data_IF_477681994196
#
_entry.id   IF_477681994196
#
_cell.length_a   1.000
_cell.length_b   1.000
_cell.length_c   1.000
_cell.angle_alpha   90.00
_cell.angle_beta   90.00
_cell.angle_gamma   90.00
#
_symmetry.space_group_name_H-M   'P 1'
#
loop_
_entity.id
_entity.type
_entity.pdbx_description
1 polymer ?
#
# COMPACT_ATOMS: atom_id res chain seq x y z
N UNK A 1 7.54 12.45 29.87
CA UNK A 1 7.01 13.29 28.50
C UNK A 1 7.74 14.63 28.29
N UNK A 2 7.21 15.84 29.02
CA UNK A 2 7.60 17.14 28.88
C UNK A 2 8.85 16.99 28.99
N UNK A 3 9.24 16.82 30.43
CA UNK A 3 11.33 17.30 30.17
C UNK A 3 11.99 16.52 29.55
N UNK A 4 11.71 15.10 28.81
CA UNK A 4 12.25 14.62 27.88
C UNK A 4 11.96 15.12 26.60
N UNK A 5 11.37 15.92 26.34
CA UNK A 5 10.93 16.65 25.36
C UNK A 5 11.90 18.27 25.18
N UNK A 6 11.77 18.37 26.39
CA UNK A 6 12.50 20.06 26.84
C UNK A 6 14.29 19.46 26.26
N UNK A 7 14.30 18.73 26.81
CA UNK A 7 15.47 17.97 26.94
C UNK A 7 16.26 17.76 25.52
N UNK A 8 15.60 17.44 24.64
CA UNK A 8 15.59 16.85 23.06
C UNK A 8 15.92 18.46 22.04
N UNK A 9 14.26 19.53 22.39
CA UNK A 9 14.66 20.58 22.10
C UNK A 9 15.51 21.16 22.12
N UNK A 10 16.50 21.29 23.62
CA UNK A 10 17.68 22.16 23.66
C UNK A 10 18.62 21.22 23.37
N UNK A 11 18.94 20.29 22.91
CA UNK A 11 19.91 19.41 22.55
C UNK A 11 20.14 19.93 20.55
N UNK A 12 19.45 19.97 20.09
CA UNK A 12 19.22 20.37 18.94
C UNK A 12 18.89 22.20 18.72
N UNK A 13 19.44 22.88 18.46
CA UNK A 13 19.16 24.84 18.56
C UNK A 13 19.89 25.12 18.05
N UNK A 14 19.67 25.37 16.37
CA UNK A 14 18.67 25.10 16.13
C UNK A 14 18.12 23.87 15.41
N UNK A 15 16.75 23.78 15.53
CA UNK A 15 16.40 22.47 15.13
C UNK A 15 17.10 22.39 13.78
N UNK A 16 17.52 20.79 13.31
CA UNK A 16 17.78 20.26 11.99
C UNK A 16 16.76 20.09 10.86
N UNK A 17 16.65 20.52 9.85
CA UNK A 17 15.73 20.71 8.42
C UNK A 17 14.72 20.04 8.61
N UNK A 18 15.62 18.36 8.88
CA UNK A 18 14.55 17.46 9.10
C UNK A 18 14.06 17.31 10.22
N UNK A 19 14.27 17.56 11.07
CA UNK A 19 13.17 17.54 12.52
C UNK A 19 12.24 18.99 12.14
N UNK A 20 12.55 20.25 12.19
CA UNK A 20 11.68 20.82 11.55
C UNK A 20 10.61 20.36 10.59
N UNK A 21 10.79 20.11 9.75
CA UNK A 21 9.77 19.06 8.65
C UNK A 21 9.03 18.73 9.47
N UNK A 22 8.94 17.21 10.29
CA UNK A 22 8.33 16.62 11.09
C UNK A 22 7.51 17.74 12.12
N UNK A 23 7.91 18.37 12.51
CA UNK A 23 7.00 19.37 13.39
C UNK A 23 6.21 19.71 12.97
N UNK A 24 6.45 20.65 11.48
CA UNK A 24 5.32 21.48 10.65
C UNK A 24 4.48 20.80 10.43
N UNK A 25 4.92 19.36 9.74
CA UNK A 25 3.60 18.63 9.71
C UNK A 25 3.08 18.42 10.48
N UNK A 26 3.36 17.42 11.86
CA UNK A 26 2.31 17.32 12.78
C UNK A 26 1.46 18.31 12.80
N UNK A 27 1.61 19.71 12.55
CA UNK A 27 0.58 20.69 12.48
C UNK A 27 -0.40 20.57 11.41
N UNK A 28 -0.39 20.62 10.36
CA UNK A 28 -1.12 19.90 9.18
C UNK A 28 -1.85 19.10 9.59
N UNK A 29 -1.74 17.78 9.93
CA UNK A 29 -2.36 16.74 10.02
C UNK A 29 -2.71 16.45 11.00
N UNK A 30 -2.48 17.79 12.22
CA UNK A 30 -3.93 18.37 13.37
C UNK A 30 -4.89 18.95 12.73
N UNK A 31 -4.26 19.72 12.01
CA UNK A 31 -5.57 20.79 11.14
C UNK A 31 -6.57 19.42 10.38
N UNK A 32 -5.86 18.87 9.33
CA UNK A 32 -6.81 17.92 8.88
C UNK A 32 -7.75 17.09 9.85
N UNK A 33 -6.64 16.58 10.74
CA UNK A 33 -7.82 16.07 11.78
C UNK A 33 -8.85 16.21 12.22
N UNK A 34 -8.66 17.95 13.00
CA UNK A 34 -9.70 18.39 13.28
C UNK A 34 -11.08 18.67 11.94
N UNK A 35 -10.74 19.20 11.10
CA UNK A 35 -11.40 18.96 9.60
C UNK A 35 -12.67 17.53 9.58
N UNK A 36 -11.47 16.69 9.44
CA UNK A 36 -12.19 15.34 9.05
C UNK A 36 -12.54 15.52 7.53
N UNK A 37 -12.75 14.36 6.69
CA UNK A 37 -13.27 14.20 5.73
C UNK A 37 -14.70 13.47 5.76
N UNK A 38 -15.84 14.40 4.85
CA UNK A 38 -17.06 14.32 4.26
C UNK A 38 -17.41 12.88 4.31
N UNK A 39 -17.97 11.74 4.09
CA UNK A 39 -18.31 10.32 4.54
C UNK A 39 -19.71 10.32 4.17
N UNK A 40 -20.11 9.88 2.94
CA UNK A 40 -21.45 9.44 2.67
C UNK A 40 -22.20 7.94 3.61
N UNK A 41 -22.46 8.72 4.75
CA UNK A 41 -23.36 6.99 5.80
C UNK A 41 -24.00 6.68 4.67
N UNK A 42 -25.20 7.27 4.32
CA UNK A 42 -26.29 6.11 4.21
C UNK A 42 -26.18 5.65 2.69
N UNK A 43 -25.28 5.87 1.42
CA UNK A 43 -24.40 5.72 0.77
C UNK A 43 -23.21 3.97 1.32
N UNK A 44 -22.77 4.63 2.23
CA UNK A 44 -21.99 3.29 2.92
C UNK A 44 -22.77 2.48 3.19
N UNK A 45 -24.20 2.12 3.91
CA UNK A 45 -25.02 1.40 4.54
C UNK A 45 -25.42 0.42 3.23
N UNK A 46 -26.00 1.25 2.39
CA UNK A 46 -26.58 0.23 1.18
C UNK A 46 -25.15 -0.66 0.40
N UNK A 47 -23.80 0.09 0.69
CA UNK A 47 -22.71 -0.33 0.19
C UNK A 47 -22.87 -2.03 1.18
N UNK A 48 -22.59 -1.83 2.43
CA UNK A 48 -22.90 -2.42 3.44
C UNK A 48 -23.75 -4.14 3.14
N UNK A 49 -25.18 -3.71 2.68
CA UNK A 49 -26.20 -4.31 2.46
C UNK A 49 -25.70 -5.37 1.23
N UNK A 50 -25.27 -4.27 0.47
CA UNK A 50 -24.93 -4.94 -0.89
C UNK A 50 -24.07 -6.21 -0.81
N UNK A 51 -22.86 -5.94 -0.54
CA UNK A 51 -21.75 -6.94 0.30
C UNK A 51 -21.91 -8.16 1.02
N UNK A 52 -22.64 -7.72 1.87
CA UNK A 52 -23.58 -8.75 3.14
C UNK A 52 -24.31 -9.94 2.44
N UNK A 53 -25.51 -9.36 1.18
CA UNK A 53 -26.02 -10.22 0.53
C UNK A 53 -24.93 -10.76 -0.86
N UNK A 54 -24.22 -10.50 -1.22
CA UNK A 54 -23.29 -10.98 -2.00
C UNK A 54 -22.60 -12.18 -0.97
N UNK A 55 -22.22 -12.04 -0.23
CA UNK A 55 -21.48 -12.69 0.47
C UNK A 55 -22.18 -14.14 1.34
N UNK A 56 -23.45 -13.66 1.55
CA UNK A 56 -24.34 -14.84 1.54
C UNK A 56 -24.63 -15.81 0.70
N UNK A 57 -24.77 -14.96 -0.41
CA UNK A 57 -24.77 -16.12 -1.80
C UNK A 57 -24.20 -17.09 -1.77
N UNK A 58 -22.68 -15.92 -1.97
CA UNK A 58 -22.01 -17.26 -2.34
C UNK A 58 -21.60 -18.55 -0.88
N UNK A 59 -21.80 -18.20 -0.11
CA UNK A 59 -21.36 -18.98 1.70
C UNK A 59 -22.66 -20.07 1.18
N UNK A 60 -23.57 -19.68 0.92
CA UNK A 60 -25.20 -20.16 0.45
C UNK A 60 -24.77 -21.59 -0.57
N UNK A 61 -24.29 -21.17 -1.39
CA UNK A 61 -23.75 -21.76 -2.76
C UNK A 61 -22.49 -22.84 -2.53
N UNK A 62 -21.78 -22.62 -1.45
CA UNK A 62 -20.17 -22.98 -1.62
C UNK A 62 -21.03 -24.06 0.02
N UNK A 63 -21.58 -23.62 1.02
CA UNK A 63 -22.29 -24.82 1.84
C UNK A 63 -22.93 -25.79 1.36
N UNK A 64 -23.72 -25.79 0.48
CA UNK A 64 -24.31 -26.57 -0.23
C UNK A 64 -23.54 -27.97 -0.93
N UNK A 65 -22.02 -27.66 -0.98
CA UNK A 65 -21.43 -28.81 -1.71
C UNK A 65 -20.18 -29.44 -0.69
N UNK A 66 -20.07 -28.31 -0.28
CA UNK A 66 -19.02 -29.13 1.21
C UNK A 66 -19.52 -28.37 2.48
N UNK A 67 -20.37 -28.70 3.07
CA UNK A 67 -21.19 -28.44 4.49
C UNK A 67 -20.33 -28.38 5.66
N UNK A 68 -19.30 -29.54 5.38
CA UNK A 68 -18.17 -29.95 6.95
C UNK A 68 -16.67 -30.07 6.30
N UNK A 69 -15.86 -29.93 7.01
CA UNK A 69 -14.88 -30.15 6.97
C UNK A 69 -13.96 -30.93 8.40
N UNK A 70 -13.02 -31.21 7.88
CA UNK A 70 -12.40 -32.29 9.13
C UNK A 70 -12.16 -31.19 10.33
N UNK A 71 -12.05 -31.71 11.93
CA UNK A 71 -11.88 -31.35 12.93
C UNK A 71 -10.50 -31.63 13.56
N UNK A 72 -10.75 -31.55 14.79
CA UNK A 72 -9.50 -32.20 15.64
C UNK A 72 -9.92 -33.63 16.08
N UNK A 73 -9.09 -34.39 15.69
CA UNK A 73 -8.81 -35.98 16.34
C UNK A 73 -9.00 -35.92 17.72
N UNK A 74 -10.19 -36.71 17.99
CA UNK A 74 -10.29 -36.75 19.41
C UNK A 74 -10.19 -38.13 20.07
N UNK A 75 -9.43 -38.55 21.24
CA UNK A 75 -9.44 -39.82 21.92
C UNK A 75 -10.26 -39.49 23.43
N UNK A 76 -11.31 -40.62 22.96
CA UNK A 76 -11.98 -40.72 24.43
C UNK A 76 -11.39 -40.88 25.62
N UNK A 77 -11.69 -40.97 26.60
CA UNK A 77 -11.04 -41.34 27.69
C UNK A 77 -11.53 -42.41 28.63
N UNK A 78 -13.38 -41.86 28.32
CA UNK A 78 -14.23 -43.27 28.82
C UNK A 78 -15.26 -43.61 27.72
N UNK A 79 -15.71 -44.34 27.57
CA UNK A 79 -16.75 -45.13 26.58
C UNK A 79 -18.19 -44.38 27.02
N UNK A 80 -18.94 -43.55 25.96
CA UNK A 80 -19.94 -43.41 26.12
C UNK A 80 -20.91 -43.52 24.71
N UNK A 81 -21.87 -44.65 25.38
CA UNK A 81 -22.78 -45.46 24.33
C UNK A 81 -23.91 -44.32 23.59
N UNK A 82 -24.45 -43.08 24.32
CA UNK A 82 -25.20 -41.87 23.95
C UNK A 82 -24.67 -40.79 22.73
N UNK A 83 -23.17 -41.24 22.72
CA UNK A 83 -22.48 -40.44 22.17
C UNK A 83 -21.58 -41.22 20.86
N UNK A 84 -21.61 -42.55 20.96
CA UNK A 84 -21.37 -43.48 20.49
C UNK A 84 -19.45 -43.44 20.24
N UNK A 85 -19.26 -43.18 21.58
CA UNK A 85 -17.84 -42.92 21.71
C UNK A 85 -16.93 -44.50 22.39
N UNK A 86 -16.29 -44.61 22.08
CA UNK A 86 -15.43 -46.08 22.57
C UNK A 86 -13.61 -45.43 23.47
N UNK A 87 -13.75 -45.67 24.11
CA UNK A 87 -12.40 -45.35 25.03
C UNK A 87 -11.15 -45.92 23.98
N UNK A 88 -10.50 -44.71 23.85
CA UNK A 88 -8.99 -44.90 23.48
C UNK A 88 -9.16 -44.99 21.24
N UNK A 89 -10.39 -44.90 21.02
CA UNK A 89 -10.29 -45.38 19.48
C UNK A 89 -10.70 -43.89 19.47
N UNK A 90 -9.44 -43.11 18.62
CA UNK A 90 -9.93 -41.91 17.94
C UNK A 90 -10.96 -41.44 17.22
N UNK A 91 -11.48 -40.39 17.06
CA UNK A 91 -12.68 -40.04 16.42
C UNK A 91 -11.93 -38.94 15.11
N UNK A 92 -12.66 -38.94 14.04
CA UNK A 92 -12.71 -37.40 13.71
C UNK A 92 -13.55 -36.66 14.01
N UNK A 93 -13.47 -35.79 14.65
CA UNK A 93 -14.73 -34.64 15.00
C UNK A 93 -14.93 -33.99 13.07
N UNK A 94 -16.08 -33.31 12.99
CA UNK A 94 -16.34 -32.43 12.08
C UNK A 94 -16.52 -31.43 12.66
N UNK A 95 -16.36 -30.14 11.54
CA UNK A 95 -17.12 -28.32 11.90
C UNK A 95 -17.28 -28.25 10.50
N UNK A 96 -18.35 -27.55 11.10
CA UNK A 96 -18.90 -26.76 9.97
C UNK A 96 -18.08 -25.88 9.05
N UNK A 97 -18.54 -25.52 7.73
CA UNK A 97 -17.26 -24.73 6.62
C UNK A 97 -17.19 -23.57 7.37
N UNK A 98 -16.28 -22.77 7.19
CA UNK A 98 -16.32 -21.25 7.06
C UNK A 98 -15.17 -21.29 6.00
N UNK A 99 -15.96 -20.92 5.31
CA UNK A 99 -15.35 -20.20 4.05
C UNK A 99 -14.53 -18.68 3.81
N UNK A 100 -14.43 -18.53 5.22
CA UNK A 100 -13.20 -17.11 5.76
C UNK A 100 -12.27 -17.49 6.27
N UNK A 101 -11.93 -18.81 6.32
CA UNK A 101 -10.86 -19.67 7.35
C UNK A 101 -10.02 -20.24 6.12
N UNK A 102 -8.89 -19.59 6.05
CA UNK A 102 -8.27 -20.16 5.20
C UNK A 102 -6.92 -21.60 5.36
N UNK A 103 -7.60 -22.19 6.60
CA UNK A 103 -7.32 -23.61 6.96
C UNK A 103 -8.47 -24.27 6.05
N UNK A 104 -9.75 -24.17 6.05
CA UNK A 104 -10.75 -25.01 6.38
C UNK A 104 -11.35 -24.75 4.37
N UNK A 105 -10.45 -23.61 3.87
CA UNK A 105 -10.54 -23.70 2.71
C UNK A 105 -9.27 -24.37 2.09
N UNK A 106 -7.80 -24.33 2.41
CA UNK A 106 -6.65 -25.30 2.16
C UNK A 106 -7.50 -26.75 1.99
N UNK A 107 -8.19 -27.11 3.36
CA UNK A 107 -8.38 -28.65 3.73
C UNK A 107 -9.42 -28.90 2.57
N UNK A 108 -10.30 -28.08 1.86
CA UNK A 108 -11.37 -28.37 0.81
C UNK A 108 -10.33 -28.70 -0.69
N UNK A 109 -9.63 -27.90 -0.53
CA UNK A 109 -8.71 -27.77 -2.12
C UNK A 109 -7.91 -28.84 -2.22
N UNK A 110 -7.05 -29.17 -1.24
CA UNK A 110 -6.87 -30.45 -0.91
C UNK A 110 -7.42 -31.83 -0.85
N UNK A 111 -8.08 -31.93 -0.17
CA UNK A 111 -8.74 -33.32 0.19
C UNK A 111 -9.91 -33.50 -0.60
N UNK A 112 -10.56 -32.56 -0.88
CA UNK A 112 -11.79 -32.85 -2.28
C UNK A 112 -11.55 -32.56 -3.30
N UNK A 113 -10.54 -31.49 -4.08
CA UNK A 113 -10.39 -31.19 -5.16
C UNK A 113 -9.00 -31.52 -5.75
N UNK A 114 -7.98 -32.17 -5.08
CA UNK A 114 -7.11 -32.88 -5.13
C UNK A 114 -5.98 -31.95 -5.01
N UNK A 115 -5.97 -30.47 -5.06
CA UNK A 115 -5.33 -29.60 -5.10
C UNK A 115 -3.99 -29.76 -4.43
N UNK A 116 -2.46 -29.39 -4.94
CA UNK A 116 -1.23 -28.98 -4.80
C UNK A 116 -1.19 -27.47 -4.17
N UNK A 117 -0.76 -27.68 -3.06
CA UNK A 117 -0.81 -25.72 -2.55
C UNK A 117 0.73 -26.11 -2.46
N UNK A 118 1.55 -25.62 -3.14
CA UNK A 118 3.38 -25.76 -3.12
C UNK A 118 4.11 -24.36 -2.13
N UNK A 119 2.87 -23.37 -2.01
CA UNK A 119 3.27 -22.62 -1.49
C UNK A 119 2.81 -22.49 0.38
N UNK A 120 3.85 -21.69 1.26
CA UNK A 120 3.78 -22.27 2.03
C UNK A 120 3.94 -20.59 3.17
N UNK A 121 3.15 -20.89 4.25
CA UNK A 121 3.45 -19.53 4.82
C UNK A 121 4.91 -19.93 5.90
N UNK A 122 5.57 -18.35 6.39
CA UNK A 122 6.40 -19.11 7.16
C UNK A 122 6.07 -19.81 8.50
N UNK A 123 4.80 -19.94 8.83
CA UNK A 123 4.54 -21.24 9.81
C UNK A 123 4.04 -22.56 9.07
N UNK A 124 5.16 -22.69 7.94
CA UNK A 124 4.51 -24.14 7.29
C UNK A 124 3.00 -24.72 6.75
N UNK A 125 2.01 -23.35 6.70
CA UNK A 125 0.93 -23.81 6.58
C UNK A 125 0.79 -23.41 5.11
N UNK A 126 -0.73 -23.85 4.16
CA UNK A 126 -0.51 -23.66 2.62
C UNK A 126 -1.05 -22.39 2.71
N UNK A 127 -0.36 -21.60 1.40
CA UNK A 127 -0.56 -19.98 1.18
C UNK A 127 -1.93 -19.72 0.79
N UNK A 128 -2.89 -19.01 1.49
CA UNK A 128 -3.99 -18.89 0.93
C UNK A 128 -4.20 -17.54 1.10
N UNK A 129 -4.25 -17.10 0.10
CA UNK A 129 -4.52 -15.76 -0.04
C UNK A 129 -5.49 -15.00 -1.43
N UNK A 130 -6.23 -13.87 -1.42
CA UNK A 130 -6.92 -13.94 -2.83
C UNK A 130 -6.12 -14.16 -4.30
N UNK A 131 -4.95 -13.42 -4.16
CA UNK A 131 -4.21 -13.99 -5.36
C UNK A 131 -4.24 -15.10 -5.55
N UNK A 132 -3.62 -15.86 -4.81
CA UNK A 132 -3.43 -17.74 -5.14
C UNK A 132 -4.88 -18.12 -5.17
N UNK A 133 -5.74 -18.10 -4.49
CA UNK A 133 -6.94 -18.64 -5.25
C UNK A 133 -7.58 -18.42 -6.49
N UNK A 134 -7.43 -16.75 -6.68
CA UNK A 134 -7.78 -16.69 -8.26
C UNK A 134 -6.77 -17.48 -9.38
N UNK A 135 -5.33 -17.31 -9.32
CA UNK A 135 -4.43 -18.02 -9.87
C UNK A 135 -4.79 -19.20 -10.07
N UNK A 136 -5.42 -19.96 -9.06
CA UNK A 136 -6.04 -21.25 -9.54
C UNK A 136 -7.17 -21.46 -10.67
N UNK A 137 -7.56 -20.46 -10.84
CA UNK A 137 -9.03 -20.58 -12.12
C UNK A 137 -9.82 -21.53 -11.78
N UNK A 138 -9.98 -21.77 -9.90
CA UNK A 138 -11.19 -23.05 -10.41
C UNK A 138 -12.87 -22.56 -9.90
N UNK A 139 -13.78 -22.67 -10.28
CA UNK A 139 -14.81 -22.36 -9.60
C UNK A 139 -15.38 -22.05 -7.91
N UNK A 140 -14.44 -23.23 -7.47
CA UNK A 140 -14.36 -23.03 -5.87
C UNK A 140 -13.65 -22.25 -5.62
N UNK A 141 -12.14 -21.85 -5.97
CA UNK A 141 -11.12 -20.86 -5.69
C UNK A 141 -11.59 -19.40 -5.73
N UNK A 142 -12.08 -19.45 -7.22
CA UNK A 142 -13.02 -17.88 -7.04
C UNK A 142 -13.68 -17.34 -6.39
N UNK A 143 -14.96 -18.17 -6.26
CA UNK A 143 -15.52 -17.72 -5.34
C UNK A 143 -14.96 -17.62 -3.41
N UNK A 144 -14.30 -18.50 -3.64
CA UNK A 144 -13.58 -18.22 -1.51
C UNK A 144 -12.51 -17.17 -2.28
N UNK A 145 -12.32 -16.61 -2.87
CA UNK A 145 -10.88 -15.42 -3.32
C UNK A 145 -12.17 -14.16 -3.24
N UNK A 146 -13.10 -14.12 -3.29
CA UNK A 146 -14.60 -13.28 -3.46
C UNK A 146 -14.94 -13.38 -2.44
N UNK A 147 -15.02 -14.40 -1.53
CA UNK A 147 -15.83 -14.27 0.11
C UNK A 147 -14.34 -13.17 0.82
N UNK A 148 -13.08 -13.61 0.57
CA UNK A 148 -11.93 -13.31 1.18
C UNK A 148 -11.87 -11.59 1.39
N UNK A 149 -12.16 -11.03 -0.27
CA UNK A 149 -12.19 -9.74 -0.69
C UNK A 149 -13.43 -9.31 0.14
N UNK A 150 -14.47 -9.72 0.25
CA UNK A 150 -16.40 -9.51 0.70
C UNK A 150 -15.20 -9.10 2.30
N UNK A 151 -15.10 -10.12 3.02
CA UNK A 151 -14.89 -10.36 4.49
C UNK A 151 -13.88 -9.06 4.72
N UNK A 152 -12.89 -8.82 4.44
CA UNK A 152 -12.03 -7.28 4.02
C UNK A 152 -12.74 -6.22 3.89
N UNK A 153 -13.22 -6.53 2.43
CA UNK A 153 -14.46 -5.06 2.31
C UNK A 153 -15.26 -4.42 3.69
N UNK A 154 -16.22 -5.77 4.25
CA UNK A 154 -16.52 -5.35 5.55
C UNK A 154 -16.42 -5.37 6.88
N UNK A 155 -15.20 -5.64 6.88
CA UNK A 155 -13.73 -5.61 8.06
C UNK A 155 -13.93 -3.88 8.03
N UNK A 156 -13.05 -3.30 6.40
CA UNK A 156 -13.05 -2.06 6.74
C UNK A 156 -14.52 -1.10 6.61
N UNK A 157 -15.23 -1.55 6.28
CA UNK A 157 -16.70 -0.58 6.19
C UNK A 157 -17.43 -0.89 7.52
N UNK A 158 -18.11 -1.76 8.08
CA UNK A 158 -19.19 -1.66 9.08
C UNK A 158 -18.32 -2.69 10.37
N UNK A 159 -17.57 -3.59 9.72
CA UNK A 159 -17.47 -5.18 11.02
C UNK A 159 -15.89 -4.29 11.91
N UNK A 160 -15.47 -4.02 11.48
CA UNK A 160 -13.45 -3.67 11.75
C UNK A 160 -14.16 -2.96 13.23
N UNK A 161 -12.66 -3.13 14.12
CA UNK A 161 -12.84 -1.90 15.29
C UNK A 161 -12.94 -0.08 15.06
N UNK A 162 -11.89 -0.56 14.08
CA UNK A 162 -11.98 1.10 12.86
C UNK A 162 -12.37 1.40 11.69
N UNK A 163 -13.65 0.54 11.84
CA UNK A 163 -14.52 0.26 10.29
C UNK A 163 -15.18 2.17 10.06
N UNK A 164 -15.48 2.50 9.00
CA UNK A 164 -15.95 4.01 8.54
C UNK A 164 -16.97 3.66 9.26
N UNK A 165 -17.65 3.33 9.23
CA UNK A 165 -19.43 3.42 9.53
C UNK A 165 -19.68 3.11 11.34
N UNK A 166 -18.39 3.26 12.33
CA UNK A 166 -18.37 3.16 13.25
C UNK A 166 -17.48 4.46 13.37
N UNK A 167 -16.86 4.47 12.80
CA UNK A 167 -16.02 6.00 13.20
C UNK A 167 -16.47 7.28 12.82
N UNK A 168 -17.09 7.17 11.66
CA UNK A 168 -18.02 8.18 11.24
C UNK A 168 -18.41 8.69 12.25
N UNK A 169 -19.07 10.74 12.42
CA UNK A 169 -19.37 11.29 13.40
C UNK A 169 -20.86 11.67 12.74
N UNK A 170 -21.88 12.20 13.83
CA UNK A 170 -23.16 12.57 13.98
C UNK A 170 -23.25 13.37 12.44
N UNK A 171 -22.12 14.37 12.23
CA UNK A 171 -22.04 15.41 10.28
C UNK A 171 -21.14 14.88 9.79
N UNK A 172 -21.55 13.29 9.69
CA UNK A 172 -20.89 12.60 8.47
C UNK A 172 -19.43 12.89 7.97
N UNK A 173 -19.03 12.75 9.20
CA UNK A 173 -17.17 13.00 8.81
C UNK A 173 -16.46 11.75 9.56
N UNK A 174 -14.82 11.27 8.41
CA UNK A 174 -14.66 10.51 9.49
C UNK A 174 -13.20 11.74 9.33
N UNK A 175 -12.51 11.07 10.87
CA UNK A 175 -11.14 11.82 11.51
C UNK A 175 -10.37 10.74 11.06
N UNK A 176 -9.04 11.13 10.87
CA UNK A 176 -8.31 9.96 10.59
C UNK A 176 -6.63 10.41 11.09
N UNK A 177 -5.98 9.54 11.78
CA UNK A 177 -4.30 10.27 12.22
C UNK A 177 -3.66 10.12 11.04
N UNK A 178 -2.55 10.68 11.16
CA UNK A 178 -1.35 10.39 10.49
C UNK A 178 -0.04 10.43 11.02
N UNK A 179 0.81 9.82 10.86
CA UNK A 179 2.23 9.48 11.61
C UNK A 179 3.14 9.14 10.93
N UNK A 180 3.91 9.67 11.26
CA UNK A 180 5.27 8.72 10.13
C UNK A 180 6.10 7.75 11.08
N UNK A 181 5.29 6.35 10.86
CA UNK A 181 5.62 5.33 11.69
C UNK A 181 6.44 3.91 10.90
N UNK A 182 6.49 4.26 10.11
CA UNK A 182 6.69 3.67 8.72
C UNK A 182 8.58 3.48 9.07
N UNK A 183 9.02 1.99 8.80
CA UNK A 183 10.47 1.52 8.86
C UNK A 183 11.25 2.44 8.09
N UNK A 184 10.51 2.87 7.04
CA UNK A 184 11.08 3.81 5.88
C UNK A 184 10.72 4.95 5.72
N UNK A 185 10.30 5.22 7.46
CA UNK A 185 9.85 6.95 7.57
C UNK A 185 8.52 7.50 6.37
N UNK A 186 7.90 6.63 6.03
CA UNK A 186 6.42 6.76 5.22
C UNK A 186 5.71 7.18 6.29
N UNK A 187 4.78 8.39 5.71
CA UNK A 187 3.35 8.47 6.84
C UNK A 187 2.29 7.67 6.43
N UNK A 188 1.82 7.24 7.67
CA UNK A 188 0.90 5.99 7.90
C UNK A 188 -0.50 6.54 8.38
N UNK A 189 -1.19 6.02 7.99
CA UNK A 189 -2.83 6.59 8.63
C UNK A 189 -3.25 5.64 9.44
N UNK A 190 -4.45 6.02 10.55
CA UNK A 190 -5.11 5.30 11.15
C UNK A 190 -5.84 5.69 12.00
N UNK A 191 -6.83 5.16 12.22
CA UNK A 191 -8.66 5.31 13.29
C UNK A 191 -9.62 6.23 12.01
N UNK A 192 -10.04 6.00 10.88
CA UNK A 192 -9.37 4.56 10.50
C UNK A 192 -7.87 4.79 8.83
N UNK A 193 -7.77 4.00 8.54
CA UNK A 193 -6.28 3.50 7.44
C UNK A 193 -7.00 4.02 6.03
N UNK A 194 -6.90 5.17 5.85
CA UNK A 194 -7.64 5.84 4.99
C UNK A 194 -6.36 5.03 3.71
N UNK A 195 -4.88 5.06 3.59
CA UNK A 195 -4.55 4.59 2.61
C UNK A 195 -4.68 2.82 2.01
N UNK A 196 -5.54 2.29 2.94
CA UNK A 196 -5.99 0.93 2.47
C UNK A 196 -7.49 0.98 1.78
N UNK A 197 -7.53 2.44 1.39
CA UNK A 197 -8.99 2.29 0.96
C UNK A 197 -9.10 1.66 -0.18
N UNK A 198 -9.72 0.61 -0.95
CA UNK A 198 -9.70 -0.17 -2.58
C UNK A 198 -9.79 1.71 -3.56
N UNK A 199 -9.34 0.77 -4.69
CA UNK A 199 -9.14 1.48 -5.61
C UNK A 199 -10.59 1.47 -6.55
N UNK A 200 -11.70 0.72 -5.93
CA UNK A 200 -13.22 0.53 -6.33
C UNK A 200 -13.91 1.14 -6.45
N UNK A 201 -14.76 2.01 -6.99
CA UNK A 201 -15.51 3.07 -7.36
C UNK A 201 -16.52 3.75 -6.33
N UNK A 202 -17.10 2.14 -5.87
CA UNK A 202 -18.00 1.84 -5.20
C UNK A 202 -17.81 2.39 -3.41
N UNK A 203 -16.37 2.35 -3.13
CA UNK A 203 -15.52 2.31 -1.90
C UNK A 203 -15.45 4.09 -2.08
N UNK A 204 -14.71 4.31 -3.27
CA UNK A 204 -14.25 5.69 -3.39
C UNK A 204 -15.09 6.93 -3.28
N UNK A 205 -15.86 6.64 -3.59
CA UNK A 205 -17.21 7.70 -4.03
C UNK A 205 -18.28 7.78 -2.64
N UNK A 206 -17.65 7.07 -1.17
CA UNK A 206 -17.77 6.93 -0.10
C UNK A 206 -17.47 8.49 0.43
N UNK A 207 -16.48 8.61 0.07
CA UNK A 207 -15.06 10.04 0.42
C UNK A 207 -15.64 11.08 -0.59
N UNK A 208 -16.76 11.92 0.07
CA UNK A 208 -16.70 13.03 -0.78
C UNK A 208 -16.65 14.57 -0.16
N UNK A 209 -16.65 15.25 -1.22
CA UNK A 209 -16.53 16.73 -0.86
C UNK A 209 -17.80 17.14 0.28
N UNK A 210 -17.30 17.98 0.73
CA UNK A 210 -18.59 19.04 1.91
C UNK A 210 -19.52 19.45 0.86
N UNK A 211 -20.87 19.70 1.00
CA UNK A 211 -21.75 20.01 0.09
C UNK A 211 -21.73 21.32 -0.04
N UNK A 212 -21.77 21.99 -1.64
CA UNK A 212 -20.87 23.42 -1.50
C UNK A 212 -19.89 23.34 -1.99
N UNK A 213 -19.03 22.35 -1.82
CA UNK A 213 -17.38 22.38 -2.11
C UNK A 213 -17.14 21.42 -3.37
N UNK A 214 -15.78 21.67 -3.59
CA UNK A 214 -15.05 20.78 -4.72
C UNK A 214 -14.02 19.72 -3.70
N UNK A 215 -14.23 18.68 -4.80
CA UNK A 215 -12.30 18.16 -3.92
C UNK A 215 -11.68 18.32 -5.23
N UNK A 216 -10.33 18.30 -4.58
CA UNK A 216 -9.08 18.95 -5.62
C UNK A 216 -7.91 17.84 -4.76
N UNK A 217 -7.29 16.86 -5.84
CA UNK A 217 -6.55 15.94 -5.22
C UNK A 217 -5.71 16.24 -6.77
N UNK A 218 -4.17 15.92 -5.35
CA UNK A 218 -2.80 15.63 -6.38
C UNK A 218 -1.92 14.67 -6.08
N UNK A 219 -1.47 14.25 -7.21
CA UNK A 219 -0.36 12.80 -6.84
C UNK A 219 0.57 13.33 -7.31
N UNK A 220 1.88 12.69 -6.69
CA UNK A 220 3.50 13.11 -7.17
C UNK A 220 3.99 12.21 -8.45
N UNK A 221 3.99 12.34 -9.97
CA UNK A 221 3.96 11.77 -11.24
C UNK A 221 5.15 10.95 -10.76
N UNK A 222 5.26 9.49 -10.61
CA UNK A 222 5.97 8.82 -10.84
C UNK A 222 7.31 8.88 -9.62
N UNK A 223 7.21 9.09 -8.41
CA UNK A 223 8.08 9.77 -7.45
C UNK A 223 8.95 8.67 -6.87
N UNK A 224 9.01 7.77 -6.91
CA UNK A 224 10.01 6.67 -6.92
C UNK A 224 10.99 6.68 -8.07
N UNK A 225 10.38 6.14 -9.37
CA UNK A 225 11.07 6.78 -10.45
C UNK A 225 12.21 7.57 -10.50
N UNK A 226 11.60 8.84 -10.36
CA UNK A 226 12.24 10.08 -10.65
C UNK A 226 13.42 9.78 -9.05
N UNK A 227 13.34 9.28 -8.22
CA UNK A 227 13.89 9.67 -6.95
C UNK A 227 15.46 8.75 -7.26
N UNK A 228 14.81 7.46 -7.58
CA UNK A 228 15.48 6.73 -9.07
C UNK A 228 16.86 7.13 -9.62
N UNK A 229 15.87 8.46 -10.42
CA UNK A 229 17.07 9.20 -11.22
C UNK A 229 17.78 9.58 -10.88
N UNK A 230 17.44 10.45 -9.56
CA UNK A 230 17.90 10.97 -8.96
C UNK A 230 19.11 10.57 -8.82
N UNK A 231 19.09 9.43 -7.97
CA UNK A 231 20.68 8.83 -7.40
C UNK A 231 21.10 8.10 -8.53
N UNK A 232 21.00 7.62 -9.74
CA UNK A 232 21.47 7.27 -10.82
C UNK A 232 22.19 8.23 -11.80
N UNK A 233 21.45 9.58 -11.73
CA UNK A 233 22.16 10.91 -12.37
C UNK A 233 23.60 10.61 -12.37
N UNK A 234 24.32 10.34 -10.85
CA UNK A 234 25.79 10.38 -10.99
C UNK A 234 26.61 9.51 -11.80
N UNK A 235 25.64 8.24 -12.42
CA UNK A 235 26.50 7.33 -12.26
C UNK A 235 26.57 6.68 -13.99
N UNK A 236 25.50 7.81 -14.61
CA UNK A 236 25.03 7.73 -16.16
C UNK A 236 24.89 8.93 -16.61
N UNK A 237 25.12 9.94 -15.88
CA UNK A 237 25.13 11.34 -16.30
C UNK A 237 23.61 12.10 -16.68
N UNK A 238 22.79 10.97 -16.19
CA UNK A 238 21.19 11.64 -16.47
C UNK A 238 20.78 11.17 -17.53
N UNK A 239 20.99 10.04 -18.10
CA UNK A 239 20.51 9.02 -19.26
C UNK A 239 19.39 8.64 -19.19
N UNK A 240 19.33 8.17 -17.64
CA UNK A 240 17.63 7.74 -17.04
C UNK A 240 16.43 8.30 -16.89
N UNK A 241 17.22 9.98 -16.38
CA UNK A 241 16.33 11.48 -16.18
C UNK A 241 15.61 11.16 -17.53
N UNK A 242 16.46 11.49 -18.52
CA UNK A 242 15.96 11.76 -19.87
C UNK A 242 14.89 11.37 -20.86
N UNK A 243 15.20 9.62 -20.58
CA UNK A 243 14.14 8.51 -20.98
C UNK A 243 12.74 8.63 -20.31
N UNK A 244 13.06 8.86 -18.92
CA UNK A 244 11.68 9.32 -18.23
C UNK A 244 10.91 9.71 -18.12
N UNK A 245 11.59 11.10 -18.84
CA UNK A 245 10.78 12.30 -18.80
C UNK A 245 10.32 12.75 -20.09
N UNK A 246 11.20 12.05 -20.99
CA UNK A 246 10.96 12.17 -22.73
C UNK A 246 10.77 11.18 -23.37
N UNK A 247 10.68 10.01 -23.30
CA UNK A 247 10.38 8.90 -23.67
C UNK A 247 9.47 7.59 -22.59
N UNK A 248 9.39 6.86 -22.78
CA UNK A 248 9.14 5.49 -22.52
C UNK A 248 9.60 4.27 -21.30
N UNK A 249 10.18 5.09 -20.16
CA UNK A 249 11.42 4.28 -19.74
C UNK A 249 10.58 2.28 -19.31
N UNK A 250 9.33 2.47 -19.19
CA UNK A 250 8.82 1.03 -19.45
C UNK A 250 9.19 0.61 -20.46
N UNK A 251 9.00 0.94 -21.65
CA UNK A 251 9.10 0.49 -22.86
C UNK A 251 10.63 0.03 -23.49
N UNK A 252 10.96 0.98 -23.04
CA UNK A 252 12.94 1.09 -23.13
C UNK A 252 13.22 -0.58 -21.96
N UNK A 253 12.62 -0.18 -20.67
CA UNK A 253 13.09 -1.45 -20.09
C UNK A 253 12.58 -2.54 -20.56
N UNK A 254 11.37 -3.09 -21.24
CA UNK A 254 10.56 -3.83 -21.66
C UNK A 254 11.40 -4.38 -22.73
N UNK A 255 11.92 -3.69 -23.78
CA UNK A 255 13.08 -4.26 -25.16
C UNK A 255 14.22 -4.73 -24.36
N UNK A 256 14.48 -4.02 -23.39
CA UNK A 256 16.19 -4.08 -22.96
C UNK A 256 16.27 -5.90 -22.08
N UNK A 257 14.49 -6.37 -21.38
CA UNK A 257 14.63 -7.58 -20.77
C UNK A 257 14.00 -8.51 -21.64
N UNK A 258 13.42 -8.58 -22.67
CA UNK A 258 12.55 -9.42 -23.55
C UNK A 258 11.21 -9.51 -22.71
N UNK A 259 10.69 -8.36 -22.26
CA UNK A 259 9.19 -9.09 -21.66
C UNK A 259 8.35 -7.72 -22.14
N UNK A 260 6.87 -8.08 -22.03
CA UNK A 260 5.83 -7.24 -22.64
C UNK A 260 5.99 -5.77 -21.12
N UNK A 261 5.37 -4.72 -21.82
CA UNK A 261 5.59 -3.41 -21.22
C UNK A 261 4.86 -3.01 -19.87
N UNK A 262 3.90 -4.47 -19.97
CA UNK A 262 2.88 -4.52 -18.79
C UNK A 262 3.51 -5.10 -17.60
N UNK A 263 4.35 -6.10 -18.10
CA UNK A 263 4.85 -6.91 -16.96
C UNK A 263 6.21 -6.16 -16.46
N UNK A 264 7.20 -5.12 -17.10
CA UNK A 264 8.18 -4.57 -17.21
C UNK A 264 7.76 -3.87 -15.86
N UNK A 265 7.13 -2.89 -16.18
CA UNK A 265 6.06 -2.04 -14.89
C UNK A 265 5.70 -2.78 -13.66
N UNK A 266 5.64 -3.71 -13.95
CA UNK A 266 5.62 -4.50 -12.26
C UNK A 266 6.71 -5.63 -11.60
N UNK A 267 7.94 -6.02 -12.33
CA UNK A 267 9.05 -6.50 -12.52
C UNK A 267 10.17 -4.89 -11.52
N UNK A 268 9.91 -3.95 -12.45
CA UNK A 268 10.71 -2.87 -12.46
C UNK A 268 10.80 -2.25 -10.71
N UNK A 269 9.43 -2.37 -10.40
CA UNK A 269 8.76 -1.67 -8.75
C UNK A 269 8.98 -3.11 -8.29
N UNK A 270 9.11 -4.27 -8.98
CA UNK A 270 8.89 -5.51 -7.30
C UNK A 270 10.93 -5.78 -7.47
N UNK A 271 11.74 -4.76 -8.28
CA UNK A 271 13.26 -4.96 -8.34
C UNK A 271 13.58 -3.97 -7.55
N UNK A 272 13.00 -2.51 -7.47
CA UNK A 272 13.38 -1.50 -6.59
C UNK A 272 12.46 -1.87 -5.34
N UNK A 273 11.50 -2.51 -4.90
CA UNK A 273 11.37 -3.12 -3.68
C UNK A 273 12.28 -4.21 -2.99
N UNK A 274 13.09 -4.53 -3.71
CA UNK A 274 13.54 -5.42 -2.81
C UNK A 274 13.15 -7.17 -2.86
N UNK A 275 12.30 -7.37 -4.09
CA UNK A 275 11.65 -8.63 -4.12
C UNK A 275 12.69 -9.66 -4.31
N UNK A 276 12.48 -11.05 -3.83
CA UNK A 276 13.20 -12.14 -3.43
C UNK A 276 12.91 -12.64 -5.47
N UNK A 277 14.30 -13.79 -5.93
CA UNK A 277 14.21 -13.68 -7.28
C UNK A 277 13.06 -14.68 -7.08
N UNK A 278 12.60 -15.83 -6.59
CA UNK A 278 11.50 -16.27 -6.56
C UNK A 278 10.33 -15.25 -6.67
N UNK A 279 9.54 -14.33 -5.99
CA UNK A 279 8.75 -13.45 -6.26
C UNK A 279 9.02 -12.86 -8.03
N UNK A 280 10.18 -12.41 -7.98
CA UNK A 280 10.30 -12.21 -9.57
C UNK A 280 10.00 -13.01 -10.65
N UNK A 281 10.13 -14.59 -10.46
CA UNK A 281 9.97 -15.85 -10.87
C UNK A 281 8.73 -15.62 -11.15
N UNK A 282 7.76 -15.74 -10.41
CA UNK A 282 6.56 -16.19 -10.49
C UNK A 282 5.42 -14.73 -10.49
N UNK A 283 6.36 -13.65 -10.79
CA UNK A 283 5.84 -12.14 -11.55
C UNK A 283 5.74 -12.35 -12.70
N UNK A 284 6.68 -12.89 -13.63
CA UNK A 284 7.24 -13.51 -14.84
C UNK A 284 6.30 -14.89 -15.37
N UNK A 285 5.98 -15.83 -14.63
CA UNK A 285 5.06 -16.70 -14.96
C UNK A 285 5.21 -17.38 -13.08
N UNK A 286 3.52 -17.60 -13.40
CA UNK A 286 3.45 -18.38 -11.89
C UNK A 286 3.41 -19.69 -11.81
N UNK A 287 3.64 -20.11 -13.12
CA UNK A 287 3.32 -21.63 -13.17
C UNK A 287 4.47 -22.83 -13.15
N UNK A 288 5.67 -21.75 -12.64
CA UNK A 288 6.91 -21.86 -12.51
C UNK A 288 7.08 -22.86 -11.15
N UNK A 289 7.85 -24.00 -11.14
CA UNK A 289 8.63 -24.54 -9.82
C UNK A 289 9.19 -23.56 -9.28
N UNK A 290 8.82 -23.24 -7.61
CA UNK A 290 10.16 -23.05 -7.23
C UNK A 290 11.58 -22.44 -7.15
N UNK A 291 11.94 -23.42 -7.85
CA UNK A 291 13.51 -23.51 -8.38
C UNK A 291 13.65 -23.04 -9.08
N UNK A 292 12.70 -23.30 -10.74
CA UNK A 292 12.78 -22.32 -11.88
C UNK A 292 12.05 -21.35 -11.58
N UNK A 293 11.32 -20.62 -10.77
CA UNK A 293 10.59 -19.60 -10.56
C UNK A 293 12.16 -18.32 -10.16
N UNK A 294 13.00 -18.83 -8.90
CA UNK A 294 14.20 -18.66 -9.13
C UNK A 294 15.24 -18.04 -9.71
N UNK A 295 15.50 -19.17 -10.50
CA UNK A 295 16.37 -19.23 -11.73
C UNK A 295 15.83 -18.13 -12.37
N UNK A 296 15.04 -17.99 -12.80
CA UNK A 296 14.41 -17.06 -13.76
C UNK A 296 14.09 -15.91 -13.06
N UNK A 297 13.73 -15.73 -11.86
CA UNK A 297 13.69 -14.02 -11.68
C UNK A 297 15.09 -13.52 -11.12
N UNK A 298 16.19 -14.57 -11.06
CA UNK A 298 17.81 -13.91 -11.59
C UNK A 298 17.96 -13.69 -12.67
N UNK A 299 17.62 -14.57 -13.38
CA UNK A 299 18.30 -14.02 -14.71
C UNK A 299 17.22 -12.64 -14.84
N UNK A 300 16.09 -12.46 -14.93
CA UNK A 300 15.45 -10.94 -14.80
C UNK A 300 15.96 -9.79 -14.24
N UNK A 301 16.31 -10.27 -13.01
CA UNK A 301 17.46 -9.37 -12.02
C UNK A 301 18.21 -9.01 -12.83
N UNK A 302 19.21 -9.66 -13.18
CA UNK A 302 20.62 -9.64 -13.87
C UNK A 302 20.61 -8.65 -15.07
N UNK A 303 19.29 -8.90 -16.00
CA UNK A 303 19.09 -8.14 -17.01
C UNK A 303 18.83 -7.07 -17.20
N UNK A 304 18.25 -6.53 -16.13
CA UNK A 304 17.62 -5.44 -15.73
C UNK A 304 18.54 -4.83 -15.24
N UNK A 305 19.42 -4.90 -14.24
CA UNK A 305 20.77 -4.18 -13.76
C UNK A 305 21.83 -3.77 -14.68
N UNK A 306 21.87 -4.53 -15.82
CA UNK A 306 22.58 -4.87 -17.15
C UNK A 306 22.20 -3.59 -18.09
N UNK A 307 20.90 -3.28 -17.99
CA UNK A 307 19.68 -2.90 -19.20
C UNK A 307 19.68 -1.06 -18.75
N UNK A 308 20.33 -0.97 -17.07
CA UNK A 308 20.23 0.30 -16.33
C UNK A 308 21.81 0.53 -16.45
N UNK A 309 22.22 1.68 -17.18
CA UNK A 309 23.69 2.24 -16.86
C UNK A 309 24.01 2.48 -15.63
N UNK A 310 24.72 2.54 -14.91
CA UNK A 310 25.08 2.90 -13.45
C UNK A 310 24.56 2.31 -12.17
N UNK A 311 23.38 1.23 -12.69
CA UNK A 311 22.65 1.04 -11.43
C UNK A 311 23.31 -0.31 -10.34
N UNK A 312 24.07 -0.96 -11.03
CA UNK A 312 24.99 -1.84 -10.78
C UNK A 312 25.71 -0.83 -9.38
N UNK A 313 26.53 -0.20 -9.77
CA UNK A 313 27.61 0.81 -9.23
C UNK A 313 26.29 1.79 -7.90
N UNK A 314 25.21 1.99 -8.17
CA UNK A 314 24.37 2.60 -7.27
C UNK A 314 24.14 1.73 -6.28
N UNK A 315 23.89 0.00 -6.38
CA UNK A 315 23.18 -1.36 -6.13
C UNK A 315 24.41 -1.24 -5.03
N UNK A 316 25.69 -0.99 -5.36
CA UNK A 316 27.15 -1.65 -4.44
C UNK A 316 27.27 -0.82 -3.54
N UNK A 317 27.08 0.41 -3.76
CA UNK A 317 27.01 1.85 -2.77
C UNK A 317 26.60 1.82 -1.95
N UNK A 318 24.65 1.45 -2.39
CA UNK A 318 23.57 1.37 -1.33
C UNK A 318 24.15 0.32 -0.26
N UNK A 319 24.48 -0.67 -1.19
CA UNK A 319 24.62 -2.28 -0.18
C UNK A 319 26.12 -1.71 1.02
N UNK A 320 26.87 -1.53 0.49
CA UNK A 320 28.17 -0.76 1.13
C UNK A 320 27.69 -0.31 2.11
N UNK A 321 26.76 1.42 2.39
CA UNK A 321 26.57 2.10 3.02
C UNK A 321 25.71 1.05 3.96
N UNK A 322 24.65 0.72 3.51
CA UNK A 322 23.98 -0.01 4.88
C UNK A 322 24.34 -1.19 5.62
N UNK A 323 25.53 -1.35 5.39
CA UNK A 323 26.65 -2.46 6.12
C UNK A 323 26.62 -1.93 6.95
N UNK A 324 26.56 -0.68 7.79
CA UNK A 324 27.01 0.20 8.88
C UNK A 324 25.11 0.08 9.65
N UNK A 325 24.11 -0.38 9.29
CA UNK A 325 22.96 -0.52 9.94
C UNK A 325 21.98 0.47 9.46
N UNK A 326 22.45 1.59 8.71
CA UNK A 326 21.75 2.94 8.21
C UNK A 326 22.10 3.27 7.13
N UNK A 327 21.11 4.07 6.36
CA UNK A 327 21.38 5.11 4.97
C UNK A 327 21.20 6.48 4.84
N UNK A 328 21.31 7.48 4.77
CA UNK A 328 20.71 8.93 4.79
C UNK A 328 19.59 8.75 3.27
N UNK A 329 18.54 9.34 3.42
CA UNK A 329 17.43 10.27 3.28
C UNK A 329 17.95 11.02 2.64
N UNK A 330 17.30 11.71 1.56
CA UNK A 330 17.68 13.10 1.19
C UNK A 330 17.76 13.98 1.97
N UNK A 331 17.07 14.40 2.90
CA UNK A 331 17.40 15.55 4.10
C UNK A 331 18.39 14.92 5.02
N UNK A 332 19.06 13.91 4.67
CA UNK A 332 20.25 13.60 5.22
C UNK A 332 20.04 12.83 6.46
N UNK A 333 18.74 12.94 6.86
CA UNK A 333 18.05 12.07 8.61
C UNK A 333 18.48 10.72 7.74
N UNK A 334 19.28 9.92 8.89
CA UNK A 334 19.42 8.23 9.12
C UNK A 334 18.45 7.48 9.17
N UNK A 335 18.18 6.50 8.15
CA UNK A 335 17.13 5.22 8.42
C UNK A 335 17.77 3.79 8.84
N UNK A 336 17.67 4.26 9.26
CA UNK A 336 17.91 2.09 9.76
C UNK A 336 17.25 1.05 9.29
N UNK A 337 18.45 0.33 8.46
CA UNK A 337 18.45 -0.34 7.48
C UNK A 337 18.63 -2.07 8.18
N UNK A 338 18.09 -3.05 8.64
CA UNK A 338 17.92 -4.48 9.12
C UNK A 338 18.87 -5.30 8.39
N UNK A 339 18.59 -5.20 6.79
CA UNK A 339 19.26 -5.65 5.57
C UNK A 339 20.16 -5.07 4.49
N UNK A 340 21.29 -5.51 4.35
CA UNK A 340 21.63 -4.34 3.30
C UNK A 340 21.10 -4.73 1.77
N UNK A 341 20.59 -5.90 1.58
CA UNK A 341 19.62 -6.02 0.24
C UNK A 341 18.16 -5.11 0.40
N UNK A 342 17.71 -4.64 0.96
CA UNK A 342 17.09 -3.71 1.55
C UNK A 342 17.39 -2.25 1.03
N UNK A 343 18.43 -1.91 0.88
CA UNK A 343 19.23 -0.55 1.19
C UNK A 343 18.53 0.54 0.41
N UNK A 344 18.44 -0.19 -0.89
CA UNK A 344 17.72 0.89 -1.87
C UNK A 344 15.96 1.17 -1.96
N UNK A 345 15.31 -0.11 -1.50
CA UNK A 345 14.52 0.37 -1.13
C UNK A 345 14.24 1.38 -0.19
N UNK A 346 14.39 1.44 0.87
CA UNK A 346 14.80 1.95 2.12
C UNK A 346 15.41 3.42 1.44
N UNK A 347 16.08 3.40 0.67
CA UNK A 347 16.57 4.68 -0.08
C UNK A 347 15.84 5.73 -0.36
N UNK A 348 14.71 5.24 -1.32
CA UNK A 348 14.20 5.35 -1.99
C UNK A 348 12.69 5.88 -1.61
N UNK A 349 11.98 4.95 -0.76
CA UNK A 349 11.30 5.06 0.11
C UNK A 349 11.41 6.00 0.79
N UNK A 350 12.01 6.48 1.53
CA UNK A 350 12.13 7.22 2.25
C UNK A 350 12.74 8.85 1.85
N UNK A 351 13.24 8.64 1.36
CA UNK A 351 13.94 9.69 0.40
C UNK A 351 12.26 10.23 -0.51
N UNK A 352 11.36 9.52 -1.04
CA UNK A 352 10.21 10.07 -1.80
C UNK A 352 9.48 10.39 -0.45
N UNK A 353 9.30 9.42 0.39
CA UNK A 353 7.91 10.25 1.46
C UNK A 353 8.54 11.45 2.39
N UNK A 354 9.95 11.61 2.64
CA UNK A 354 10.77 13.33 2.98
C UNK A 354 10.34 14.20 1.84
N UNK A 355 10.42 14.03 0.48
CA UNK A 355 9.80 14.48 -0.73
C UNK A 355 8.29 14.80 -0.46
N UNK A 356 7.67 14.32 -0.35
CA UNK A 356 5.73 14.47 -0.20
C UNK A 356 5.59 14.94 0.70
N UNK A 357 6.26 14.88 2.07
CA UNK A 357 5.70 15.89 3.09
C UNK A 357 6.57 16.93 3.06
N UNK A 358 7.62 17.45 2.52
CA UNK A 358 8.18 18.77 2.06
C UNK A 358 7.31 19.36 0.90
N UNK A 359 6.55 19.03 0.28
CA UNK A 359 5.63 19.05 -0.86
C UNK A 359 4.71 20.04 -0.14
N UNK A 360 3.62 18.81 0.29
CA UNK A 360 2.46 19.20 1.53
C UNK A 360 2.98 20.21 2.17
N UNK A 361 3.97 20.83 3.04
CA UNK A 361 4.21 21.61 3.62
C UNK A 361 4.60 23.02 3.05
N UNK A 362 5.11 22.84 1.68
CA UNK A 362 4.95 23.80 0.61
C UNK A 362 3.86 24.59 0.52
N UNK A 363 2.51 23.45 -0.19
CA UNK A 363 1.70 23.49 -0.72
C UNK A 363 0.63 23.98 0.53
N UNK A 364 1.03 23.87 1.61
CA UNK A 364 0.01 24.31 2.78
C UNK A 364 0.02 25.88 3.06
N UNK A 365 1.71 25.79 3.21
CA UNK A 365 2.08 27.30 3.26
C UNK A 365 1.66 28.67 2.35
N UNK A 366 2.00 27.82 0.66
CA UNK A 366 1.62 28.68 -0.35
C UNK A 366 0.19 28.79 -0.51
N UNK A 367 -0.95 28.10 0.01
CA UNK A 367 -2.57 28.35 -0.07
C UNK A 367 -2.87 29.34 0.66
N UNK A 368 -2.01 29.54 2.19
CA UNK A 368 -2.38 30.04 3.56
C UNK A 368 -1.94 31.62 2.10
N UNK A 369 -0.95 31.95 1.82
CA UNK A 369 0.00 33.31 1.33
C UNK A 369 -0.94 33.38 0.35
N UNK A 370 -1.19 32.84 -0.36
CA UNK A 370 -1.99 33.38 -1.61
C UNK A 370 -3.80 33.63 -1.01
N UNK A 371 -4.03 33.43 0.05
CA UNK A 371 -5.48 33.35 0.72
C UNK A 371 -6.31 32.49 0.23
N UNK A 372 -6.33 30.63 -0.99
CA UNK A 372 -7.00 29.72 -0.59
C UNK A 372 -7.81 29.25 0.27
N UNK A 373 -8.47 29.40 0.42
CA UNK A 373 -9.80 29.02 1.03
C UNK A 373 -9.95 27.34 0.67
N UNK A 374 -8.95 26.49 0.89
CA UNK A 374 -9.45 25.53 1.04
C UNK A 374 -8.81 24.33 2.70
N UNK A 375 -9.46 23.17 2.51
CA UNK A 375 -8.93 22.20 3.68
C UNK A 375 -8.19 21.13 3.38
N UNK A 376 -7.59 20.59 3.78
CA UNK A 376 -6.57 19.97 3.54
C UNK A 376 -7.67 18.69 4.29
N UNK A 377 -7.89 17.34 3.44
CA UNK A 377 -8.95 15.92 4.10
C UNK A 377 -7.60 14.96 4.33
N UNK A 378 -6.79 14.55 3.41
CA UNK A 378 -6.08 13.56 3.76
C UNK A 378 -4.68 13.66 2.88
N UNK A 379 -3.32 12.93 3.23
CA UNK A 379 -2.24 12.68 2.79
C UNK A 379 -2.20 10.76 2.54
N UNK A 380 -2.14 10.82 1.73
CA UNK A 380 -2.27 9.09 1.33
C UNK A 380 -1.25 8.93 -0.09
N UNK A 381 0.13 8.22 0.57
CA UNK A 381 1.44 7.89 -0.03
C UNK A 381 2.01 9.07 -0.59
N UNK A 382 1.82 9.43 -1.59
CA UNK A 382 2.53 10.98 -2.47
C UNK A 382 1.12 11.53 -3.32
N UNK A 383 -0.22 11.31 -2.64
CA UNK A 383 -1.49 12.07 -2.95
C UNK A 383 -1.82 13.10 -1.73
N UNK A 384 -2.18 14.14 -2.08
CA UNK A 384 -3.07 15.36 -0.91
C UNK A 384 -4.19 15.76 -1.60
N UNK A 385 -5.20 15.42 -0.63
CA UNK A 385 -6.49 15.82 -0.93
C UNK A 385 -7.07 16.95 -0.46
N UNK A 386 -7.54 17.69 -0.71
CA UNK A 386 -8.26 19.04 -0.35
C UNK A 386 -9.71 19.51 -1.17
N UNK A 387 -10.39 20.03 -0.07
CA UNK A 387 -11.70 20.78 -0.88
C UNK A 387 -11.38 22.25 -0.69
N UNK A 388 -12.24 22.81 -1.31
CA UNK A 388 -12.29 23.74 -1.65
C UNK A 388 -13.77 24.37 -2.47
N UNK A 389 -14.00 25.94 -2.33
CA UNK A 389 -14.88 26.62 -3.23
C UNK A 389 -14.43 26.64 -4.86
N UNK A 390 -15.86 26.43 -5.45
CA UNK A 390 -15.36 26.45 -6.85
C UNK A 390 -14.41 27.56 -7.65
N UNK A 391 -14.58 28.72 -7.55
CA UNK A 391 -13.73 29.79 -7.79
C UNK A 391 -12.46 29.48 -7.58
N UNK A 392 -12.10 28.61 -6.38
CA UNK A 392 -10.71 28.26 -5.67
C UNK A 392 -9.91 27.20 -6.66
N UNK A 393 -10.55 26.47 -7.27
CA UNK A 393 -10.13 24.73 -7.82
C UNK A 393 -8.65 25.27 -9.19
N UNK A 394 -8.83 25.93 -9.80
CA UNK A 394 -7.58 26.39 -11.10
C UNK A 394 -6.45 27.18 -9.84
N UNK A 395 -6.63 27.67 -8.83
CA UNK A 395 -5.65 28.29 -8.34
C UNK A 395 -4.91 27.36 -7.03
N UNK A 396 -6.14 26.57 -6.19
CA UNK A 396 -5.46 25.46 -5.82
C UNK A 396 -4.69 23.66 -6.50
N UNK A 397 -4.99 23.47 -7.84
CA UNK A 397 -4.39 22.93 -8.79
C UNK A 397 -3.09 23.20 -9.09
N UNK A 398 -2.91 24.63 -9.26
CA UNK A 398 -1.82 25.35 -10.13
C UNK A 398 -0.50 25.13 -8.70
N UNK A 399 -1.39 25.62 -7.45
CA UNK A 399 -0.42 26.09 -6.06
C UNK A 399 0.01 24.39 -5.72
N UNK A 400 -0.76 23.43 -6.00
CA UNK A 400 -0.16 21.58 -5.30
C UNK A 400 0.64 21.49 -6.49
N UNK A 401 0.63 21.62 -7.82
CA UNK A 401 1.48 20.99 -9.16
C UNK A 401 3.08 22.15 -8.81
N UNK A 402 2.53 23.84 -8.75
CA UNK A 402 3.98 24.34 -8.52
C UNK A 402 4.74 24.00 -7.16
N UNK A 403 4.27 23.98 -6.06
CA UNK A 403 4.74 23.25 -5.15
C UNK A 403 5.55 21.76 -4.70
N UNK A 404 4.94 21.28 -6.26
CA UNK A 404 5.65 20.33 -6.44
C UNK A 404 7.24 19.99 -6.94
N UNK A 405 7.19 21.24 -7.60
CA UNK A 405 8.15 21.32 -8.41
C UNK A 405 9.30 22.51 -7.06
N UNK A 406 8.93 22.95 -6.76
CA UNK A 406 9.40 23.64 -5.80
C UNK A 406 9.71 22.58 -4.80
N UNK A 407 9.32 21.44 -4.04
CA UNK A 407 9.92 20.66 -2.96
C UNK A 407 11.13 19.91 -3.69
N UNK A 408 11.18 19.66 -5.07
CA UNK A 408 12.23 19.22 -5.79
C UNK A 408 13.69 20.02 -5.89
N UNK A 409 13.36 20.94 -6.11
CA UNK A 409 14.12 22.35 -6.06
C UNK A 409 14.84 22.55 -4.35
N UNK A 410 14.54 22.65 -3.72
CA UNK A 410 14.44 22.80 -2.25
C UNK A 410 15.51 21.57 -1.69
N UNK A 411 15.54 20.37 -2.47
CA UNK A 411 16.37 19.21 -1.84
C UNK A 411 17.68 19.36 -3.05
N UNK A 412 17.41 19.94 -4.18
CA UNK A 412 18.56 20.04 -5.49
C UNK A 412 17.72 18.70 -6.28
N UNK A 413 16.86 18.21 -6.44
CA UNK A 413 16.60 16.83 -7.37
C UNK A 413 17.27 17.18 -8.68
N UNK A 414 17.83 16.12 -8.93
CA UNK A 414 18.59 16.21 -10.54
C UNK A 414 17.35 15.74 -11.24
N UNK A 415 16.23 15.01 -10.79
CA UNK A 415 14.96 15.16 -11.75
C UNK A 415 14.55 15.76 -11.27
N UNK A 416 13.35 16.61 -12.03
CA UNK A 416 12.17 17.34 -12.12
C UNK A 416 11.36 16.39 -11.39
N UNK A 417 10.79 17.47 -10.64
CA UNK A 417 9.33 16.54 -9.69
C UNK A 417 7.84 17.49 -10.44
N UNK A 418 7.12 16.55 -10.78
CA UNK A 418 5.31 17.17 -10.98
C UNK A 418 4.30 16.44 -10.33
N UNK A 419 3.36 16.74 -10.39
CA UNK A 419 2.11 16.72 -9.59
C UNK A 419 1.03 16.67 -10.77
N UNK A 420 -0.04 16.08 -10.60
CA UNK A 420 -1.36 16.18 -11.21
C UNK A 420 -2.14 16.30 -10.73
N UNK A 421 -3.03 17.52 -10.63
CA UNK A 421 -3.96 17.81 -9.60
C UNK A 421 -5.04 17.63 -10.62
N UNK A 422 -6.34 16.94 -10.40
CA UNK A 422 -7.86 16.68 -10.36
C UNK A 422 -8.57 17.01 -9.70
N UNK A 423 -9.86 17.64 -10.00
CA UNK A 423 -11.01 18.28 -9.27
C UNK A 423 -12.64 17.42 -9.56
N UNK A 424 -12.82 16.87 -8.49
CA UNK A 424 -14.60 16.58 -8.73
C UNK A 424 -15.34 16.47 -7.42
N UNK A 425 -15.95 15.75 -7.20
CA UNK A 425 -17.34 15.86 -6.31
C UNK A 425 -17.04 14.75 -5.47
N UNK A 426 -16.46 13.72 -5.16
CA UNK A 426 -15.64 12.41 -4.68
C UNK A 426 -14.28 11.69 -5.54
N UNK A 427 -13.86 11.18 -4.32
CA UNK A 427 -12.36 10.73 -4.34
C UNK A 427 -12.61 10.05 -5.85
N UNK A 428 -13.27 9.33 -6.18
CA UNK A 428 -13.49 8.06 -7.16
C UNK A 428 -13.17 9.08 -8.74
N UNK A 429 -13.64 10.50 -8.75
CA UNK A 429 -13.31 11.67 -9.68
C UNK A 429 -11.96 12.00 -9.89
N UNK A 430 -11.24 12.27 -8.94
CA UNK A 430 -10.03 13.07 -8.76
C UNK A 430 -8.56 11.91 -9.21
N UNK A 431 -9.13 10.41 -8.96
CA UNK A 431 -7.96 9.72 -8.82
C UNK A 431 -7.81 8.43 -10.16
#
# INVERSE_FOLDING_TARGET
>A
GCQSYRKIMQTFSPLPDWLQLEHDVAEIFAEQYKHGWSFDVAKAQQLEQTLRSEMEKLDGVLRKQFPFVAGTLYVPKRSNRTQGYIEGCEIQRIKETNFTSRDHIAWILQTHLGQKLPQLTMNGKPEISEVTLQEMNLPFSNKCARILALKKQLGMLSEGVNAYLKLSTTAERLHHTCAVTCATHRTSANKPNLQQVPSDKAFRELFRATPGLNLVSADLSGIELRMLSHYLTRYDGGRYRDILLNGDIHQTNADAIGVSRRLVKTISYAIIYGASFQKLGHTYDQSLTIERARAKGKEIKEAFIAAIPGFAELLAQVRQKSMQGYIKAIDGRKIYVDSPHKGLNFLLQSSSGVLARRWMLLANKSIKEVGIRAHQLAFVHDEINFECEEKYINDLKFTLEHSAAEAGEYYGLRCPVAAEAKSGKNWSEVH
#
